data_IF_550143330531
#
_entry.id   IF_550143330531
#
_cell.length_a   1.000
_cell.length_b   1.000
_cell.length_c   1.000
_cell.angle_alpha   90.00
_cell.angle_beta   90.00
_cell.angle_gamma   90.00
#
_symmetry.space_group_name_H-M   'P 1'
#
loop_
_entity.id
_entity.type
_entity.pdbx_description
1 polymer ?
#
# COMPACT_ATOMS: atom_id res chain seq x y z
N UNK A 1 -11.90 -0.60 -2.71
CA UNK A 1 -11.79 -2.00 -2.54
C UNK A 1 -12.36 -3.03 -2.74
N UNK A 2 -12.32 -4.41 -3.91
CA UNK A 2 -13.06 -5.21 -4.04
C UNK A 2 -12.49 -6.36 -3.80
N UNK A 3 -13.60 -7.32 -4.49
CA UNK A 3 -13.00 -9.19 -4.50
C UNK A 3 -12.90 -9.67 -5.42
N UNK A 4 -11.92 -10.32 -5.95
CA UNK A 4 -11.81 -11.25 -7.05
C UNK A 4 -11.90 -12.34 -7.30
N UNK A 5 -12.99 -12.59 -8.39
CA UNK A 5 -13.50 -14.00 -8.78
C UNK A 5 -12.52 -14.54 -9.84
N UNK A 6 -11.41 -14.88 -10.01
CA UNK A 6 -10.45 -15.44 -11.08
C UNK A 6 -10.32 -17.02 -11.61
N UNK A 7 -9.93 -17.18 -12.81
CA UNK A 7 -9.15 -18.68 -12.77
C UNK A 7 -7.80 -17.64 -13.12
N UNK A 8 -6.68 -18.72 -12.80
CA UNK A 8 -5.39 -18.41 -12.89
C UNK A 8 -4.73 -19.76 -13.63
N UNK A 9 -4.46 -19.79 -14.87
CA UNK A 9 -3.64 -20.41 -15.19
C UNK A 9 -1.77 -20.47 -15.23
N UNK A 10 -1.23 -21.09 -14.72
CA UNK A 10 0.20 -20.86 -14.55
C UNK A 10 1.04 -22.15 -15.14
N UNK A 11 1.89 -22.44 -16.65
CA UNK A 11 2.18 -23.27 -17.14
C UNK A 11 1.34 -24.20 -17.56
N UNK A 12 1.45 -25.51 -16.76
CA UNK A 12 0.05 -26.44 -17.51
C UNK A 12 -0.63 -26.75 -16.26
N UNK A 13 -0.82 -25.73 -14.91
CA UNK A 13 -1.35 -26.20 -13.82
C UNK A 13 -2.49 -24.55 -13.59
N UNK A 14 -4.18 -25.02 -13.35
CA UNK A 14 -4.82 -23.90 -13.20
C UNK A 14 -5.40 -24.02 -12.26
N UNK A 15 -5.60 -22.67 -11.44
CA UNK A 15 -5.73 -22.01 -9.96
C UNK A 15 -7.07 -21.37 -10.19
N UNK A 16 -8.36 -22.06 -9.19
CA UNK A 16 -9.18 -21.24 -9.32
C UNK A 16 -9.16 -19.95 -7.47
N UNK A 17 -9.76 -18.99 -7.94
CA UNK A 17 -8.86 -18.22 -6.64
C UNK A 17 -10.88 -17.36 -6.97
N UNK A 18 -11.24 -17.74 -5.13
CA UNK A 18 -12.61 -17.35 -5.10
C UNK A 18 -12.25 -16.63 -3.69
N UNK A 19 -13.59 -15.51 -3.96
CA UNK A 19 -13.18 -14.20 -2.88
C UNK A 19 -12.01 -13.77 -2.69
N UNK A 20 -11.39 -13.58 -3.35
CA UNK A 20 -9.93 -13.17 -3.03
C UNK A 20 -9.84 -11.40 -2.75
N UNK A 21 -9.90 -11.08 -1.38
CA UNK A 21 -9.56 -9.20 -1.07
C UNK A 21 -8.46 -9.09 -2.53
N UNK A 22 -9.06 -7.61 -3.06
CA UNK A 22 -8.72 -7.07 -4.32
C UNK A 22 -8.51 -5.58 -4.58
N UNK A 23 -7.63 -5.03 -4.64
CA UNK A 23 -7.29 -3.59 -4.99
C UNK A 23 -7.34 -3.31 -6.24
N UNK A 24 -7.52 -2.53 -6.76
CA UNK A 24 -7.50 -1.35 -7.70
C UNK A 24 -6.64 -0.40 -7.94
N UNK A 25 -5.39 -0.39 -8.17
CA UNK A 25 -4.74 1.30 -8.47
C UNK A 25 -4.96 1.76 -9.95
N UNK A 26 -5.17 3.21 -9.94
CA UNK A 26 -5.32 4.00 -11.18
C UNK A 26 -4.20 4.91 -11.27
N UNK A 27 -3.10 5.07 -11.24
CA UNK A 27 -2.15 5.87 -11.56
C UNK A 27 -2.42 6.91 -12.54
N UNK A 28 -2.56 8.02 -13.45
CA UNK A 28 -2.61 8.43 -14.39
C UNK A 28 -1.21 9.74 -14.25
N UNK A 29 -1.03 9.84 -15.41
CA UNK A 29 0.01 11.23 -15.86
C UNK A 29 -0.05 11.85 -17.15
N UNK A 30 -0.08 12.66 -17.61
CA UNK A 30 -0.03 13.79 -19.18
C UNK A 30 1.29 12.95 -19.58
N UNK A 31 2.32 13.39 -18.44
CA UNK A 31 3.58 12.95 -18.69
C UNK A 31 4.23 12.59 -17.51
N UNK A 32 4.33 10.91 -17.54
CA UNK A 32 4.83 10.46 -16.61
C UNK A 32 6.66 10.10 -16.51
N UNK A 33 7.60 11.01 -16.08
CA UNK A 33 8.52 10.12 -15.56
C UNK A 33 9.02 9.56 -14.61
N UNK A 34 9.25 7.91 -14.39
CA UNK A 34 9.17 7.68 -13.12
C UNK A 34 10.78 7.90 -12.96
N UNK A 35 11.90 8.85 -13.49
CA UNK A 35 13.26 8.58 -13.44
C UNK A 35 12.88 10.58 -12.15
N UNK A 36 11.92 10.66 -12.50
CA UNK A 36 11.57 11.64 -11.13
C UNK A 36 10.90 11.20 -9.71
N UNK A 37 10.95 9.97 -9.48
CA UNK A 37 10.12 9.33 -8.27
C UNK A 37 11.86 8.81 -7.54
N UNK A 38 12.28 9.10 -6.66
CA UNK A 38 13.54 8.71 -5.72
C UNK A 38 13.02 7.91 -5.20
N UNK A 39 12.16 7.85 -4.25
CA UNK A 39 12.22 6.62 -3.44
C UNK A 39 10.20 6.66 -3.24
N UNK A 40 9.63 5.54 -3.07
CA UNK A 40 8.28 5.75 -2.54
C UNK A 40 7.71 4.19 -2.02
N UNK A 41 6.93 4.00 -1.07
CA UNK A 41 6.28 2.87 -0.59
C UNK A 41 4.53 3.09 -0.55
N UNK A 42 3.90 1.82 -1.03
CA UNK A 42 2.51 1.81 -0.75
C UNK A 42 2.07 0.40 0.05
N UNK A 43 1.33 0.17 0.84
CA UNK A 43 0.71 -0.69 1.74
C UNK A 43 -0.59 -0.64 1.28
N UNK A 44 -1.07 -1.77 1.07
CA UNK A 44 -2.41 -2.16 0.74
C UNK A 44 -2.68 -3.20 1.85
N UNK A 45 -3.51 -2.95 2.59
CA UNK A 45 -3.61 -3.59 3.52
C UNK A 45 -5.51 -4.33 3.79
N UNK A 46 -5.67 -5.29 4.02
CA UNK A 46 -7.53 -5.74 4.65
C UNK A 46 -7.16 -6.77 5.83
N UNK A 47 -7.80 -6.16 6.81
CA UNK A 47 -7.88 -6.45 7.81
C UNK A 47 -9.01 -7.41 8.01
N UNK A 48 -8.96 -8.44 9.31
CA UNK A 48 -9.77 -9.31 9.62
C UNK A 48 -11.09 -8.53 9.96
N UNK A 49 -11.09 -7.19 10.63
CA UNK A 49 -12.51 -6.61 11.52
C UNK A 49 -13.26 -6.35 10.01
N UNK A 50 -12.52 -6.24 8.89
CA UNK A 50 -13.36 -6.24 7.20
C UNK A 50 -12.70 -4.51 7.14
N UNK A 51 -11.85 -3.75 7.96
CA UNK A 51 -11.05 -2.55 7.37
C UNK A 51 -10.24 -2.67 6.50
N UNK A 52 -10.07 -2.15 5.80
CA UNK A 52 -9.38 -1.96 4.86
C UNK A 52 -8.69 -0.54 4.40
N UNK A 53 -7.60 -0.33 4.19
CA UNK A 53 -6.48 1.13 3.43
C UNK A 53 -5.62 0.28 2.90
N UNK A 54 -5.33 2.00 2.19
CA UNK A 54 -4.07 2.23 1.63
C UNK A 54 -3.67 3.17 2.30
N UNK A 55 -1.98 2.96 2.23
CA UNK A 55 -1.38 4.13 2.96
C UNK A 55 0.20 4.17 2.36
N UNK A 56 0.45 5.29 1.66
CA UNK A 56 1.68 4.84 1.07
C UNK A 56 2.64 6.62 1.44
N UNK A 57 4.07 6.48 0.97
CA UNK A 57 4.95 7.94 1.54
C UNK A 57 6.18 7.84 -0.16
N UNK A 58 6.02 8.75 -0.64
CA UNK A 58 6.22 9.33 -1.93
C UNK A 58 7.78 10.07 -1.54
N UNK A 59 8.87 9.94 -2.59
CA UNK A 59 9.77 11.37 -2.58
C UNK A 59 9.97 11.90 -4.04
N UNK A 60 9.46 12.56 -4.48
CA UNK A 60 9.78 13.11 -5.98
C UNK A 60 10.71 14.18 -5.74
N UNK A 61 11.36 14.41 -6.21
CA UNK A 61 12.38 15.46 -5.56
C UNK A 61 12.38 16.80 -6.37
N UNK A 62 12.07 16.66 -7.28
CA UNK A 62 11.20 18.07 -8.32
C UNK A 62 10.39 18.55 -7.64
N UNK A 63 9.07 18.00 -6.98
CA UNK A 63 7.74 18.61 -6.23
C UNK A 63 7.91 18.48 -5.49
N UNK A 64 8.02 16.90 -4.49
CA UNK A 64 7.95 17.04 -2.86
C UNK A 64 8.92 15.92 -2.62
N UNK A 65 9.50 16.24 -1.06
CA UNK A 65 10.76 15.61 -0.40
C UNK A 65 9.67 14.53 -0.10
N UNK A 66 8.39 14.88 0.59
CA UNK A 66 8.03 13.92 1.16
C UNK A 66 6.19 14.45 0.46
N UNK A 67 5.62 13.13 0.38
CA UNK A 67 4.07 13.36 0.29
C UNK A 67 3.50 11.80 0.49
N UNK A 68 2.97 11.73 1.70
CA UNK A 68 1.79 11.23 2.32
C UNK A 68 0.25 11.16 1.41
N UNK A 69 -0.07 9.99 1.62
CA UNK A 69 -1.08 9.51 0.71
C UNK A 69 -1.80 8.34 1.23
N UNK A 70 -3.26 8.08 1.21
CA UNK A 70 -3.63 7.28 1.92
C UNK A 70 -4.99 7.54 2.17
N UNK A 71 -5.89 6.38 2.04
CA UNK A 71 -7.57 6.30 3.06
C UNK A 71 -7.98 4.85 3.83
N UNK A 72 -8.38 4.92 4.16
CA UNK A 72 -9.19 4.02 5.20
C UNK A 72 -10.45 3.20 5.19
N UNK A 73 -11.51 2.76 4.97
CA UNK A 73 -12.37 2.29 4.73
C UNK A 73 -12.68 1.63 6.10
N UNK A 74 -13.65 2.16 6.61
CA UNK A 74 -14.29 1.19 7.96
C UNK A 74 -15.11 -0.07 7.58
N UNK A 75 -15.30 -0.67 8.45
CA UNK A 75 -16.28 -1.97 8.32
C UNK A 75 -17.39 -1.88 7.86
N UNK A 76 -18.26 -0.37 8.20
CA UNK A 76 -19.40 0.33 8.13
C UNK A 76 -19.25 0.72 6.84
N UNK A 77 -18.48 1.09 6.44
CA UNK A 77 -18.40 1.14 4.94
C UNK A 77 -17.82 2.75 4.49
N UNK A 78 -18.01 3.84 5.97
CA UNK A 78 -17.01 4.75 5.83
C UNK A 78 -16.00 5.14 5.65
N UNK A 79 -15.20 6.28 4.88
CA UNK A 79 -14.05 6.20 4.60
C UNK A 79 -13.54 7.45 4.70
N UNK A 80 -12.08 6.91 5.64
CA UNK A 80 -11.51 8.21 6.28
C UNK A 80 -9.70 8.47 5.33
N UNK A 81 -9.51 9.32 5.12
CA UNK A 81 -8.82 10.23 4.83
C UNK A 81 -7.29 9.72 5.31
N UNK A 82 -5.90 9.82 5.31
CA UNK A 82 -4.88 9.74 5.80
C UNK A 82 -4.52 10.94 6.00
N UNK A 83 -4.46 11.48 7.78
CA UNK A 83 -3.91 12.56 8.18
C UNK A 83 -2.38 12.61 8.97
N UNK A 84 -1.75 11.72 8.42
CA UNK A 84 -0.60 11.61 8.92
C UNK A 84 0.08 10.01 8.66
N UNK A 85 1.23 9.57 8.22
CA UNK A 85 1.87 8.33 8.55
C UNK A 85 3.26 8.66 9.13
N UNK A 86 4.03 8.11 10.02
CA UNK A 86 5.39 8.08 10.60
C UNK A 86 6.43 7.00 9.73
N UNK A 87 6.27 6.13 8.71
CA UNK A 87 6.83 5.58 8.06
C UNK A 87 7.79 6.48 7.26
N UNK A 88 8.88 6.48 7.46
CA UNK A 88 9.91 7.57 7.37
C UNK A 88 10.97 6.41 5.62
N UNK A 89 10.69 7.14 4.69
CA UNK A 89 11.35 6.93 3.45
C UNK A 89 13.26 6.68 3.48
N UNK A 90 13.86 7.63 4.32
CA UNK A 90 14.89 7.05 4.93
C UNK A 90 15.89 6.69 5.54
N UNK A 91 14.35 5.74 6.34
CA UNK A 91 14.80 4.34 7.00
C UNK A 91 14.95 3.35 6.68
N UNK A 92 14.11 2.69 5.46
CA UNK A 92 13.87 1.87 4.66
C UNK A 92 14.60 1.87 3.26
N UNK A 93 14.85 0.78 2.69
CA UNK A 93 15.13 0.82 1.39
C UNK A 93 16.00 1.04 0.64
N UNK A 94 17.13 1.83 1.80
CA UNK A 94 18.42 2.08 0.84
C UNK A 94 19.69 1.39 0.15
N UNK A 95 19.86 2.08 -0.81
CA UNK A 95 20.67 1.16 -2.09
C UNK A 95 19.73 -0.08 -2.43
N UNK A 96 18.60 0.11 -2.46
CA UNK A 96 17.67 -0.52 -3.58
C UNK A 96 16.84 -2.12 -2.39
N UNK A 97 17.52 -2.29 -1.18
CA UNK A 97 17.35 -3.18 -0.55
C UNK A 97 15.86 -2.63 0.65
N UNK A 98 14.73 -3.40 0.28
CA UNK A 98 14.07 -3.40 0.89
C UNK A 98 13.75 -3.93 2.60
N UNK A 99 13.26 -3.45 3.48
CA UNK A 99 13.16 -3.98 4.49
C UNK A 99 12.39 -5.00 4.89
N UNK A 100 13.06 -6.28 5.62
CA UNK A 100 11.76 -7.91 5.83
C UNK A 100 11.00 -7.36 6.79
N UNK A 101 11.74 -6.86 8.03
CA UNK A 101 10.94 -6.85 9.45
C UNK A 101 10.75 -5.10 9.37
N UNK A 102 9.62 -4.59 9.74
CA UNK A 102 9.25 -2.93 9.94
C UNK A 102 7.87 -2.89 10.28
N UNK A 103 7.93 -1.86 11.44
CA UNK A 103 6.70 -1.26 11.77
C UNK A 103 6.85 0.04 11.34
N UNK A 104 5.03 0.74 11.49
CA UNK A 104 4.90 1.85 11.13
C UNK A 104 3.55 2.53 11.43
N UNK A 105 3.20 3.89 11.90
CA UNK A 105 1.86 4.02 12.74
C UNK A 105 1.03 5.09 11.18
N UNK A 106 -0.17 4.83 11.44
CA UNK A 106 -0.91 6.34 10.70
C UNK A 106 -2.40 6.26 11.38
N UNK A 107 -2.25 7.71 11.20
CA UNK A 107 -4.00 7.93 11.89
C UNK A 107 -4.99 8.67 10.47
N UNK A 108 -6.00 8.15 10.38
CA UNK A 108 -6.98 8.17 9.43
C UNK A 108 -8.52 8.58 10.44
N UNK A 109 -9.04 9.24 10.84
CA UNK A 109 -10.43 9.16 11.60
C UNK A 109 -9.86 9.21 13.19
N UNK A 110 -10.95 8.99 13.45
CA UNK A 110 -10.52 9.00 15.08
C UNK A 110 -9.48 7.52 15.28
N UNK A 111 -8.83 6.80 14.43
CA UNK A 111 -8.26 5.55 14.81
C UNK A 111 -6.19 5.93 14.67
N UNK A 112 -5.62 5.66 15.81
CA UNK A 112 -4.55 5.65 15.12
C UNK A 112 -3.99 3.63 14.69
N UNK A 113 -3.29 3.54 13.59
CA UNK A 113 -3.25 1.86 13.44
C UNK A 113 -1.88 1.54 13.45
N UNK A 114 -1.48 0.77 14.27
CA UNK A 114 -0.18 0.55 14.56
C UNK A 114 0.10 -1.08 13.30
N UNK A 115 0.95 -0.57 12.72
CA UNK A 115 1.11 -2.25 11.11
C UNK A 115 2.55 -2.17 11.19
N UNK A 116 2.57 -3.71 11.52
CA UNK A 116 3.88 -4.43 11.46
C UNK A 116 4.03 -5.15 9.99
N UNK A 117 4.92 -5.54 9.62
CA UNK A 117 5.01 -6.41 8.33
C UNK A 117 6.18 -7.06 8.50
N UNK A 118 6.08 -8.48 8.14
CA UNK A 118 7.25 -8.93 8.26
C UNK A 118 6.96 -10.30 6.77
N UNK A 119 7.77 -9.89 5.76
CA UNK A 119 8.30 -10.67 4.48
C UNK A 119 8.12 -11.99 4.84
N UNK A 120 7.15 -12.71 4.44
CA UNK A 120 7.19 -14.20 4.03
C UNK A 120 7.76 -14.72 2.83
N UNK A 121 7.84 -14.28 2.00
CA UNK A 121 8.52 -14.46 0.77
C UNK A 121 8.88 -13.28 -0.18
N UNK A 122 10.15 -13.43 -1.03
CA UNK A 122 10.55 -13.00 -2.05
C UNK A 122 10.85 -12.79 -3.28
N UNK A 123 10.57 -12.29 -4.50
CA UNK A 123 10.59 -12.62 -5.55
C UNK A 123 12.26 -12.90 -6.14
#
# INVERSE_FOLDING_TARGET
MGQLEATLAVETETYKLSNMAAFRDHSFGRERDWNLMHRYVFHMLFLEDGTRAAVGAICQPSTCSVLQTGYVYMPSGEMCTLEWCDFKLYQHGECGNPPKDYAFRFKAGERVFCVQVAVERES
#
